data_IF_477393905684
#
_entry.id   IF_477393905684
#
_cell.length_a   1.000
_cell.length_b   1.000
_cell.length_c   1.000
_cell.angle_alpha   90.00
_cell.angle_beta   90.00
_cell.angle_gamma   90.00
#
_symmetry.space_group_name_H-M   'P 1'
#
loop_
_entity.id
_entity.type
_entity.pdbx_description
1 polymer ?
#
# COMPACT_ATOMS: atom_id res chain seq x y z
N UNK A 1 -5.60 -23.14 3.73
CA UNK A 1 -3.94 -22.68 3.76
C UNK A 1 -4.68 -21.49 4.37
N UNK A 2 -3.76 -20.67 5.43
CA UNK A 2 -4.37 -19.64 6.07
C UNK A 2 -3.10 -19.10 5.71
N UNK A 3 -3.63 -17.21 6.05
CA UNK A 3 -2.58 -16.03 5.90
C UNK A 3 -2.79 -15.72 6.89
N UNK A 4 -1.30 -14.97 7.24
CA UNK A 4 -1.05 -13.99 7.76
C UNK A 4 -0.86 -12.39 7.10
N UNK A 5 -1.19 -11.39 7.69
CA UNK A 5 -1.78 -10.28 6.90
C UNK A 5 -0.41 -8.91 7.76
N UNK A 6 -0.48 -8.52 6.85
CA UNK A 6 0.17 -7.20 7.63
C UNK A 6 0.11 -5.78 6.15
N UNK A 7 -0.31 -4.27 7.11
CA UNK A 7 -0.75 -3.26 6.71
C UNK A 7 0.40 -2.24 6.31
N UNK A 8 0.49 -1.81 5.32
CA UNK A 8 1.18 -0.63 5.46
C UNK A 8 0.27 0.54 4.73
N UNK A 9 0.19 1.57 5.80
CA UNK A 9 -0.02 2.98 5.30
C UNK A 9 0.84 4.17 4.82
N UNK A 10 0.27 4.93 4.10
CA UNK A 10 1.04 5.62 3.12
C UNK A 10 0.18 7.00 3.13
N UNK A 11 0.66 8.26 3.93
CA UNK A 11 0.02 8.88 3.96
C UNK A 11 0.40 10.52 2.95
N UNK A 12 -0.46 11.26 2.82
CA UNK A 12 0.20 12.73 2.05
C UNK A 12 -0.37 14.02 2.02
N UNK A 13 -0.50 14.46 0.50
CA UNK A 13 -1.38 15.77 0.45
C UNK A 13 -2.45 14.71 -0.16
N UNK A 14 -3.65 15.77 -0.70
CA UNK A 14 -4.32 14.93 -1.34
C UNK A 14 -3.94 14.41 -2.77
N UNK A 15 -4.97 13.71 -3.21
CA UNK A 15 -4.54 13.24 -4.48
C UNK A 15 -5.71 13.48 -5.93
N UNK A 16 -5.44 14.57 -6.22
CA UNK A 16 -6.65 14.97 -7.56
C UNK A 16 -6.53 14.00 -8.40
N UNK A 17 -5.99 13.23 -9.32
CA UNK A 17 -6.55 12.67 -9.98
C UNK A 17 -5.73 11.19 -10.37
N UNK A 18 -5.98 10.33 -11.21
CA UNK A 18 -5.57 9.07 -11.14
C UNK A 18 -3.51 8.63 -11.39
N UNK A 19 -3.52 9.39 -11.89
CA UNK A 19 -1.75 9.57 -12.50
C UNK A 19 -0.89 10.00 -11.13
N UNK A 20 -1.20 10.72 -10.03
CA UNK A 20 -0.99 10.94 -8.88
C UNK A 20 -0.83 10.25 -8.02
N UNK A 21 -2.24 9.36 -7.71
CA UNK A 21 -2.24 8.31 -7.56
C UNK A 21 -1.70 6.84 -7.22
N UNK A 22 -1.55 6.92 -8.75
CA UNK A 22 -0.54 5.98 -9.48
C UNK A 22 1.11 6.43 -8.84
N UNK A 23 1.61 7.41 -9.04
CA UNK A 23 3.10 7.80 -8.83
C UNK A 23 2.94 7.82 -7.24
N UNK A 24 2.36 8.07 -6.55
CA UNK A 24 2.54 7.97 -4.78
C UNK A 24 2.49 6.38 -4.89
N UNK A 25 1.58 5.24 -4.95
CA UNK A 25 2.12 4.15 -5.27
C UNK A 25 3.07 3.62 -5.29
N UNK A 26 3.32 4.31 -6.78
CA UNK A 26 4.53 3.30 -7.45
C UNK A 26 5.82 3.72 -6.15
N UNK A 27 6.32 4.81 -6.27
CA UNK A 27 7.30 5.75 -5.02
C UNK A 27 7.08 4.78 -3.33
N UNK A 28 6.01 4.72 -2.98
CA UNK A 28 5.82 4.03 -1.80
C UNK A 28 6.01 1.83 -2.13
N UNK A 29 5.77 2.04 -3.08
CA UNK A 29 6.67 0.41 -3.26
C UNK A 29 7.90 0.24 -3.68
N UNK A 30 8.38 1.71 -3.99
CA UNK A 30 9.95 1.34 -4.11
C UNK A 30 10.60 1.81 -2.90
N UNK A 31 9.95 2.01 -1.95
CA UNK A 31 10.47 2.74 -0.70
C UNK A 31 11.42 1.37 -0.19
N UNK A 32 11.72 1.59 1.31
CA UNK A 32 12.19 0.64 1.67
C UNK A 32 11.38 0.02 2.37
N UNK A 33 10.49 0.22 3.50
CA UNK A 33 9.45 -0.69 3.76
C UNK A 33 8.88 -1.60 3.10
N UNK A 34 8.04 -1.35 1.79
CA UNK A 34 8.01 -2.23 0.76
C UNK A 34 9.08 -3.36 0.81
N UNK A 35 10.07 -2.55 -0.04
CA UNK A 35 10.96 -3.59 -0.56
C UNK A 35 11.80 -4.92 0.75
N UNK A 36 11.30 -4.36 2.10
CA UNK A 36 11.44 -4.92 3.17
C UNK A 36 10.73 -6.08 2.98
N UNK A 37 9.15 -5.74 3.02
CA UNK A 37 8.02 -6.90 3.35
C UNK A 37 8.54 -7.57 2.31
N UNK A 38 8.41 -7.43 0.88
CA UNK A 38 8.57 -8.05 -0.42
C UNK A 38 9.62 -8.74 -0.46
N UNK A 39 10.84 -8.69 0.42
CA UNK A 39 12.11 -9.49 0.26
C UNK A 39 12.16 -10.75 1.62
N UNK A 40 10.34 -10.55 3.09
CA UNK A 40 10.50 -11.32 3.49
C UNK A 40 9.99 -12.11 3.17
N UNK A 41 9.31 -12.44 2.10
CA UNK A 41 8.46 -13.17 1.28
C UNK A 41 6.80 -12.55 1.75
N UNK A 42 6.08 -11.39 1.61
CA UNK A 42 5.29 -10.61 1.94
C UNK A 42 4.66 -10.52 -0.02
N UNK A 43 3.26 -10.94 -0.13
CA UNK A 43 3.51 -10.38 -0.88
C UNK A 43 2.02 -9.53 -1.16
N UNK A 44 2.34 -8.65 -1.97
CA UNK A 44 0.94 -7.19 -2.17
C UNK A 44 0.03 -7.92 -2.34
N UNK A 45 -1.52 -8.01 -1.75
CA UNK A 45 -2.37 -8.47 -1.84
C UNK A 45 -3.68 -7.66 -2.64
N UNK A 46 -3.93 -6.13 -1.78
CA UNK A 46 -4.78 -5.83 -2.04
C UNK A 46 -3.76 -3.45 -1.79
N UNK A 47 -4.99 -2.92 -2.12
CA UNK A 47 -4.16 -1.69 -1.96
C UNK A 47 -5.86 -0.74 -1.91
N UNK A 48 -5.69 -0.15 -0.68
CA UNK A 48 -7.01 0.45 -0.92
C UNK A 48 -6.82 1.85 -0.92
N UNK A 49 -7.90 3.00 -1.16
CA UNK A 49 -7.54 4.27 -0.27
C UNK A 49 -8.31 5.27 0.75
N UNK A 50 -7.69 5.88 1.32
CA UNK A 50 -8.46 6.69 2.22
C UNK A 50 -9.37 7.66 2.39
N UNK A 51 -10.40 7.97 1.22
CA UNK A 51 -11.32 9.28 0.96
C UNK A 51 -11.82 9.67 2.17
N UNK A 52 -11.90 11.31 2.00
CA UNK A 52 -12.38 12.34 2.72
C UNK A 52 -13.48 13.25 1.91
N UNK A 53 -13.72 14.40 2.53
CA UNK A 53 -14.47 14.95 1.33
C UNK A 53 -14.07 15.76 0.72
N UNK A 54 -12.31 15.52 0.75
CA UNK A 54 -11.52 16.29 -0.07
C UNK A 54 -10.85 15.57 -0.92
N UNK A 55 -11.25 14.21 -1.06
CA UNK A 55 -10.64 13.46 -2.06
C UNK A 55 -9.83 12.50 -1.45
N UNK A 56 -9.04 11.88 -2.20
CA UNK A 56 -7.99 10.86 -1.50
C UNK A 56 -6.78 11.53 -1.07
N UNK A 57 -6.92 10.70 0.59
CA UNK A 57 -5.61 11.20 1.03
C UNK A 57 -4.91 10.52 1.52
N UNK A 58 -4.51 8.98 1.62
CA UNK A 58 -3.83 8.60 1.75
C UNK A 58 -4.29 7.16 0.78
N UNK A 59 -2.87 6.00 1.53
CA UNK A 59 -3.29 5.16 0.49
C UNK A 59 -2.93 3.73 2.03
N UNK A 60 -3.53 2.56 1.72
CA UNK A 60 -3.50 1.54 2.71
C UNK A 60 -3.28 0.08 1.92
N UNK A 61 -1.72 -0.32 1.91
CA UNK A 61 -1.37 -1.37 1.34
C UNK A 61 -1.45 -2.81 2.20
N UNK A 62 -2.30 -3.98 1.35
CA UNK A 62 -2.51 -4.91 2.48
C UNK A 62 -1.24 -5.86 1.72
N UNK A 63 -0.51 -6.44 2.81
CA UNK A 63 0.13 -7.68 2.35
C UNK A 63 0.11 -8.86 3.07
N UNK A 64 0.19 -9.80 2.51
CA UNK A 64 -0.43 -11.33 2.75
C UNK A 64 0.67 -12.19 2.56
N UNK A 65 0.73 -13.46 3.19
CA UNK A 65 2.01 -14.26 3.31
C UNK A 65 1.59 -15.97 4.10
N UNK A 66 1.92 -16.41 2.79
CA UNK A 66 1.71 -17.92 3.21
C UNK A 66 1.88 -18.44 4.69
N UNK A 67 0.71 -19.03 5.95
CA UNK A 67 1.28 -19.08 7.27
C UNK A 67 1.45 -20.84 7.07
N UNK A 68 2.36 -20.83 7.82
CA UNK A 68 3.16 -22.30 7.81
C UNK A 68 2.20 -23.57 8.86
#
# INVERSE_FOLDING_TARGET
MTYEYEVQTAGGSSFDNLERIGDRLQEVLNGDDAASRLTSGWELWQVNTLNDHQGVNGLILIYRRAKA
#
